data_IF_311107588283
#
_entry.id   IF_311107588283
#
_cell.length_a   1.000
_cell.length_b   1.000
_cell.length_c   1.000
_cell.angle_alpha   90.00
_cell.angle_beta   90.00
_cell.angle_gamma   90.00
#
_symmetry.space_group_name_H-M   'P 1'
#
loop_
_entity.id
_entity.type
_entity.pdbx_description
1 polymer ?
#
# COMPACT_ATOMS: atom_id res chain seq x y z
N UNK A 1 1.67 -20.86 -4.54
CA UNK A 1 0.43 -22.30 -3.94
C UNK A 1 -0.24 -21.17 -2.97
N UNK A 2 -1.59 -20.78 -3.31
CA UNK A 2 -2.36 -19.64 -2.10
C UNK A 2 -1.93 -20.30 -0.96
N UNK A 3 -2.89 -21.47 -0.18
CA UNK A 3 -2.72 -21.70 1.05
C UNK A 3 -1.77 -22.13 1.62
N UNK A 4 -0.56 -22.70 0.98
CA UNK A 4 0.50 -22.97 1.71
C UNK A 4 1.50 -21.78 2.06
N UNK A 5 1.57 -20.34 1.54
CA UNK A 5 1.62 -19.11 1.77
C UNK A 5 0.94 -18.21 2.09
N UNK A 6 -0.62 -18.65 2.77
CA UNK A 6 -1.01 -17.99 3.56
C UNK A 6 -0.98 -18.57 4.99
N UNK A 7 -0.52 -20.19 5.44
CA UNK A 7 0.12 -20.54 6.51
C UNK A 7 0.94 -19.98 7.29
N UNK A 8 1.92 -19.27 6.12
CA UNK A 8 3.31 -19.10 6.44
C UNK A 8 3.47 -17.43 6.98
N UNK A 9 2.17 -16.59 5.95
CA UNK A 9 2.16 -14.99 6.27
C UNK A 9 1.13 -14.87 7.81
N UNK A 10 0.35 -15.91 8.50
CA UNK A 10 -0.49 -16.03 9.65
C UNK A 10 0.71 -16.18 10.50
N UNK A 11 1.94 -16.94 10.39
CA UNK A 11 3.08 -17.52 11.45
C UNK A 11 4.17 -15.79 11.79
N UNK A 12 3.95 -15.25 10.69
CA UNK A 12 4.48 -13.48 10.64
C UNK A 12 3.70 -13.02 10.46
N UNK A 13 2.42 -12.68 10.51
CA UNK A 13 1.50 -11.76 11.29
C UNK A 13 1.61 -11.82 12.70
N UNK A 14 1.55 -13.25 13.54
CA UNK A 14 1.37 -13.43 14.78
C UNK A 14 2.97 -12.56 15.63
N UNK A 15 4.29 -13.26 14.55
CA UNK A 15 5.52 -13.12 14.96
C UNK A 15 5.43 -11.38 15.26
N UNK A 16 4.84 -10.83 14.25
CA UNK A 16 4.73 -8.92 14.54
C UNK A 16 3.94 -8.60 15.29
N UNK A 17 2.79 -9.19 15.86
CA UNK A 17 1.61 -8.52 17.15
C UNK A 17 2.66 -8.96 18.57
N UNK A 18 3.06 -10.21 18.23
CA UNK A 18 3.67 -10.62 19.42
C UNK A 18 5.04 -9.80 19.92
N UNK A 19 5.69 -8.80 18.58
CA UNK A 19 6.42 -8.48 19.10
C UNK A 19 5.94 -6.59 19.19
N UNK A 20 5.03 -6.63 19.13
CA UNK A 20 4.11 -5.35 20.03
C UNK A 20 3.54 -4.18 18.55
N UNK A 21 3.51 -4.73 17.28
CA UNK A 21 3.32 -4.21 16.33
C UNK A 21 1.93 -3.79 16.37
N UNK A 22 1.28 -2.31 16.40
CA UNK A 22 0.01 -1.91 16.30
C UNK A 22 -0.64 -2.73 15.23
N UNK A 23 -0.48 -2.25 13.98
CA UNK A 23 -0.45 -2.70 12.23
C UNK A 23 0.41 -3.24 12.03
N UNK A 24 -0.24 -4.69 11.21
CA UNK A 24 0.28 -5.54 10.35
C UNK A 24 -0.50 -5.16 9.21
N UNK A 25 0.44 -5.16 8.22
CA UNK A 25 0.51 -4.65 6.52
C UNK A 25 0.61 -5.82 5.69
N UNK A 26 -0.29 -6.74 5.21
CA UNK A 26 -0.07 -8.26 4.56
C UNK A 26 -0.26 -7.61 2.62
N UNK A 27 1.04 -7.67 2.25
CA UNK A 27 1.45 -7.38 0.91
C UNK A 27 1.12 -8.06 -0.16
N UNK A 28 1.32 -9.54 0.14
CA UNK A 28 1.43 -10.43 -0.60
C UNK A 28 0.52 -10.73 -1.47
N UNK A 29 -0.88 -10.35 -1.40
CA UNK A 29 -2.00 -10.70 -2.11
C UNK A 29 -2.61 -12.14 -2.52
N UNK A 30 -2.16 -12.69 -1.69
CA UNK A 30 -3.01 -14.06 -1.76
C UNK A 30 -4.56 -14.18 -1.03
N UNK A 31 -5.30 -14.83 -1.91
CA UNK A 31 -7.11 -14.87 -1.77
C UNK A 31 -6.71 -15.57 -0.07
N UNK A 32 -7.76 -14.50 0.79
CA UNK A 32 -8.51 -15.10 1.72
C UNK A 32 -7.37 -15.09 2.98
N UNK A 33 -6.18 -13.96 2.45
CA UNK A 33 -4.80 -14.27 3.66
C UNK A 33 -6.24 -13.07 4.64
N UNK A 34 -6.77 -12.32 4.57
CA UNK A 34 -7.07 -11.44 5.54
C UNK A 34 -7.67 -11.78 6.66
N UNK A 35 -8.54 -12.92 6.40
CA UNK A 35 -9.40 -13.43 6.84
C UNK A 35 -8.75 -14.55 7.94
N UNK A 36 -7.91 -15.07 6.83
CA UNK A 36 -7.07 -15.96 8.19
C UNK A 36 -5.98 -15.37 8.96
N UNK A 37 -5.40 -14.21 8.74
CA UNK A 37 -4.65 -13.34 9.69
C UNK A 37 -5.47 -12.71 10.77
N UNK A 38 -6.91 -12.59 10.56
CA UNK A 38 -7.62 -11.83 11.39
C UNK A 38 -7.63 -12.65 12.65
N UNK A 39 -8.32 -14.04 12.35
CA UNK A 39 -8.58 -15.56 12.71
C UNK A 39 -7.66 -15.58 13.73
N UNK A 40 -6.33 -15.80 13.03
CA UNK A 40 -5.43 -16.02 14.06
C UNK A 40 -5.10 -15.16 15.04
N UNK A 41 -5.10 -13.54 14.20
CA UNK A 41 -4.86 -12.65 15.77
C UNK A 41 -6.01 -12.60 16.97
N UNK A 42 -7.06 -12.86 16.50
CA UNK A 42 -8.23 -13.25 17.62
C UNK A 42 -7.94 -14.28 18.65
N UNK A 43 -7.82 -15.85 18.10
CA UNK A 43 -7.20 -16.70 18.86
C UNK A 43 -5.95 -16.79 19.72
N UNK A 44 -5.06 -15.85 19.29
CA UNK A 44 -3.88 -15.82 19.81
C UNK A 44 -3.99 -14.59 21.25
N UNK A 45 -4.92 -13.77 20.97
CA UNK A 45 -5.65 -12.64 21.87
C UNK A 45 -4.99 -11.44 21.69
N UNK A 46 -4.54 -11.13 20.43
CA UNK A 46 -3.69 -10.15 19.47
C UNK A 46 -5.36 -9.18 18.94
N UNK A 47 -6.23 -8.90 20.31
CA UNK A 47 -7.98 -8.47 19.59
C UNK A 47 -7.26 -6.62 18.71
N UNK A 48 -6.57 -6.41 19.38
CA UNK A 48 -6.60 -4.92 19.07
C UNK A 48 -5.46 -4.60 17.68
N UNK A 49 -4.49 -5.71 17.21
CA UNK A 49 -3.67 -5.18 16.07
C UNK A 49 -4.44 -5.33 14.74
N UNK A 50 -3.94 -4.51 14.03
CA UNK A 50 -5.13 -3.39 13.00
C UNK A 50 -4.72 -4.74 11.87
N UNK A 51 -5.23 -4.40 10.95
CA UNK A 51 -4.98 -5.27 9.62
C UNK A 51 -5.33 -3.65 8.68
N UNK A 52 -4.04 -3.45 7.98
CA UNK A 52 -3.86 -2.49 6.95
C UNK A 52 -3.53 -3.44 5.22
N UNK A 53 -4.70 -3.77 5.43
CA UNK A 53 -4.74 -4.56 3.81
C UNK A 53 -4.53 -4.19 2.72
N UNK A 54 -3.47 -4.70 1.64
CA UNK A 54 -3.02 -3.83 0.39
C UNK A 54 -3.76 -4.64 -0.23
N UNK A 55 -5.30 -4.06 -0.23
CA UNK A 55 -6.52 -4.99 -1.06
C UNK A 55 -6.12 -4.84 -2.71
N UNK A 56 -6.30 -3.51 -2.85
CA UNK A 56 -5.95 -3.03 -5.09
C UNK A 56 -4.49 -2.84 -4.89
N UNK A 57 -3.86 -4.12 -5.13
CA UNK A 57 -1.95 -3.80 -5.61
C UNK A 57 -1.42 -4.47 -6.82
N UNK A 58 -1.66 -3.77 -7.68
CA UNK A 58 -1.27 -3.90 -9.21
C UNK A 58 -0.02 -4.55 -9.53
N UNK A 59 -0.01 -5.30 -10.27
CA UNK A 59 1.42 -5.66 -11.06
C UNK A 59 2.11 -4.37 -11.75
N UNK A 60 2.50 -3.69 -11.01
CA UNK A 60 3.57 -2.34 -11.61
C UNK A 60 4.84 -2.59 -12.17
N UNK A 61 5.17 -1.66 -12.86
CA UNK A 61 6.75 -1.56 -13.48
C UNK A 61 7.21 -0.23 -12.66
N UNK A 62 6.64 0.23 -11.55
CA UNK A 62 7.03 1.44 -10.35
C UNK A 62 7.68 0.53 -9.06
N UNK A 63 7.60 -0.51 -8.86
CA UNK A 63 8.43 -1.39 -7.87
C UNK A 63 9.88 -1.26 -8.44
N UNK A 64 10.59 -1.06 -9.20
CA UNK A 64 12.16 -1.33 -9.27
C UNK A 64 13.24 -0.76 -8.05
N UNK A 65 12.92 0.30 -7.87
CA UNK A 65 13.86 1.16 -7.39
C UNK A 65 13.71 0.02 -5.58
N UNK A 66 12.65 -0.12 -5.23
CA UNK A 66 12.03 -0.89 -3.93
C UNK A 66 12.39 -1.73 -3.95
N UNK A 67 12.89 -2.49 -5.49
CA UNK A 67 13.68 -4.01 -4.84
C UNK A 67 14.89 -3.98 -4.96
N UNK A 68 15.55 -2.50 -5.17
CA UNK A 68 16.98 -2.71 -5.11
C UNK A 68 17.29 -2.51 -3.79
N UNK A 69 16.42 -1.01 -3.17
CA UNK A 69 16.48 -0.75 -1.81
C UNK A 69 16.54 -1.75 -0.72
N UNK A 70 15.31 -3.38 -1.01
CA UNK A 70 15.66 -4.30 -0.06
C UNK A 70 16.35 -5.35 -0.59
N UNK A 71 17.20 -5.03 -1.23
CA UNK A 71 17.62 -5.81 -2.21
C UNK A 71 17.37 -7.81 -2.76
N UNK A 72 15.64 -7.11 -3.20
CA UNK A 72 15.23 -8.27 -4.02
C UNK A 72 15.19 -8.83 -5.24
N UNK A 73 15.68 -7.66 -5.81
CA UNK A 73 15.62 -7.75 -7.38
C UNK A 73 16.17 -9.12 -7.94
N UNK A 74 17.39 -9.15 -7.21
CA UNK A 74 18.43 -10.54 -7.77
C UNK A 74 17.85 -11.57 -7.48
N UNK A 75 16.68 -11.85 -6.36
CA UNK A 75 15.80 -13.51 -6.14
C UNK A 75 14.55 -13.25 -7.03
N UNK A 76 14.33 -12.34 -7.77
CA UNK A 76 12.83 -12.15 -8.88
C UNK A 76 13.50 -12.54 -10.10
N UNK A 77 14.74 -12.67 -10.75
CA UNK A 77 14.82 -13.46 -11.43
C UNK A 77 14.49 -13.14 -12.91
N UNK A 78 13.77 -12.00 -13.43
CA UNK A 78 12.87 -11.92 -14.30
C UNK A 78 11.53 -12.62 -14.07
N UNK A 79 11.09 -13.04 -13.07
CA UNK A 79 9.93 -13.71 -12.94
C UNK A 79 8.71 -12.05 -12.93
N UNK A 80 8.11 -12.79 -13.13
CA UNK A 80 6.40 -11.97 -13.01
C UNK A 80 5.40 -12.46 -11.76
N UNK A 81 4.85 -11.34 -10.93
CA UNK A 81 3.83 -11.09 -10.22
C UNK A 81 2.50 -10.97 -10.91
N UNK A 82 2.25 -11.13 -11.97
CA UNK A 82 1.19 -11.00 -12.54
C UNK A 82 -0.14 -12.08 -12.51
N UNK A 83 0.43 -13.22 -11.74
CA UNK A 83 -0.86 -14.29 -10.68
C UNK A 83 -1.31 -14.36 -10.13
N UNK A 84 -1.12 -13.09 -9.49
CA UNK A 84 -1.39 -12.66 -7.79
C UNK A 84 -1.31 -10.86 -8.10
N UNK A 85 -0.32 -10.36 -8.26
CA UNK A 85 -0.88 -8.65 -8.71
C UNK A 85 -1.82 -8.57 -9.54
N UNK A 86 -2.70 -7.99 -9.36
CA UNK A 86 -3.81 -7.47 -10.11
C UNK A 86 -3.42 -6.59 -11.94
N UNK A 87 -3.88 -7.22 -12.69
CA UNK A 87 -3.80 -6.16 -13.82
C UNK A 87 -3.94 -4.98 -13.85
N UNK A 88 -2.64 -4.10 -14.36
CA UNK A 88 -3.10 -2.60 -14.46
C UNK A 88 -4.45 -2.20 -15.25
N UNK A 89 -4.81 -2.68 -16.08
CA UNK A 89 -6.01 -2.72 -16.63
C UNK A 89 -7.40 -2.49 -16.34
N UNK A 90 -7.34 -3.55 -14.87
CA UNK A 90 -8.60 -3.94 -14.20
C UNK A 90 -9.16 -2.99 -13.16
N UNK A 91 -10.13 -1.90 -13.03
CA UNK A 91 -10.69 -1.03 -12.14
C UNK A 91 -11.82 -1.48 -11.18
N UNK A 92 -12.98 -2.35 -12.07
CA UNK A 92 -13.87 -2.86 -11.30
C UNK A 92 -13.59 -4.21 -10.34
N UNK A 93 -12.36 -5.16 -10.92
CA UNK A 93 -11.62 -6.47 -9.78
C UNK A 93 -11.10 -5.62 -8.55
N UNK A 94 -10.72 -4.02 -8.33
CA UNK A 94 -10.69 -3.43 -7.06
C UNK A 94 -11.29 -2.96 -6.60
N UNK A 95 -12.45 -3.23 -6.23
CA UNK A 95 -13.85 -3.09 -5.97
C UNK A 95 -14.08 -4.57 -5.24
N UNK A 96 -13.67 -5.61 -6.17
CA UNK A 96 -14.19 -6.73 -5.47
C UNK A 96 -12.85 -7.12 -4.42
N UNK A 97 -11.79 -7.06 -4.73
CA UNK A 97 -10.96 -7.25 -3.49
C UNK A 97 -10.50 -6.61 -2.53
N UNK A 98 -11.02 -5.19 -2.57
CA UNK A 98 -11.71 -4.32 -1.40
C UNK A 98 -12.90 -4.55 -0.71
N UNK A 99 -13.88 -5.29 -1.36
CA UNK A 99 -15.04 -5.97 -0.51
C UNK A 99 -14.60 -7.55 0.13
N UNK A 100 -14.18 -8.21 -0.21
CA UNK A 100 -13.28 -9.21 0.49
C UNK A 100 -12.35 -9.07 1.56
N UNK A 101 -11.40 -7.87 1.33
CA UNK A 101 -10.46 -8.02 1.98
C UNK A 101 -11.58 -7.34 3.70
N UNK A 102 -12.20 -6.53 2.88
CA UNK A 102 -13.33 -5.68 4.38
C UNK A 102 -14.16 -6.69 5.21
N UNK A 103 -15.03 -7.87 4.49
CA UNK A 103 -15.99 -9.14 4.96
C UNK A 103 -14.68 -9.98 5.79
N UNK A 104 -13.96 -9.79 5.20
CA UNK A 104 -12.86 -10.64 5.91
C UNK A 104 -12.46 -9.90 7.41
N UNK A 105 -12.62 -8.47 7.72
CA UNK A 105 -12.17 -8.19 8.78
C UNK A 105 -10.78 -6.97 8.69
N UNK A 106 -10.45 -6.43 7.19
CA UNK A 106 -9.19 -5.49 7.29
C UNK A 106 -10.17 -4.15 7.86
N UNK A 107 -8.77 -3.60 9.41
CA UNK A 107 -9.39 -2.34 9.45
C UNK A 107 -9.26 -1.16 8.50
N UNK A 108 -8.12 -1.20 7.56
CA UNK A 108 -7.81 -0.33 6.62
C UNK A 108 -7.57 -0.86 4.87
N UNK A 109 -8.02 -0.08 4.10
CA UNK A 109 -7.65 -0.97 3.02
C UNK A 109 -6.56 -0.30 2.13
N UNK A 110 -5.80 -0.61 1.56
CA UNK A 110 -4.93 0.27 0.61
C UNK A 110 -4.77 -0.03 -1.18
N UNK A 111 -4.85 0.77 -1.91
CA UNK A 111 -4.47 0.71 -3.25
C UNK A 111 -2.73 0.85 -3.45
N UNK A 112 -2.13 0.36 -4.03
CA UNK A 112 -0.88 0.41 -4.60
C UNK A 112 -0.53 -0.39 -6.51
N UNK A 113 0.12 0.69 -7.36
CA UNK A 113 0.50 2.22 -6.91
C UNK A 113 -0.51 3.43 -6.12
N UNK A 114 0.26 4.59 -6.19
CA UNK A 114 -0.21 5.46 -5.64
C UNK A 114 -0.93 6.37 -6.92
N UNK A 115 -0.58 7.27 -7.17
CA UNK A 115 -0.59 8.53 -8.63
C UNK A 115 -0.73 8.16 -9.84
N UNK A 116 -0.83 6.53 -10.48
CA UNK A 116 -1.00 5.77 -11.65
C UNK A 116 -2.31 5.47 -11.12
N UNK A 117 -2.82 4.95 -9.95
CA UNK A 117 -4.19 4.59 -9.66
C UNK A 117 -5.46 5.57 -8.77
N UNK A 118 -5.00 6.89 -8.60
CA UNK A 118 -5.32 7.78 -8.57
C UNK A 118 -7.31 7.38 -8.65
N UNK A 119 -7.59 7.41 -9.77
CA UNK A 119 -9.07 6.71 -10.05
C UNK A 119 -9.74 5.64 -9.03
N UNK A 120 -8.71 4.83 -9.28
CA UNK A 120 -8.73 3.20 -7.93
C UNK A 120 -9.27 4.50 -6.61
N UNK A 121 -8.31 4.72 -5.65
CA UNK A 121 -8.30 5.52 -4.62
C UNK A 121 -10.20 5.91 -4.17
N UNK A 122 -9.87 6.79 -5.45
CA UNK A 122 -11.41 7.41 -5.88
C UNK A 122 -12.09 6.03 -5.70
N UNK A 123 -12.37 5.33 -6.93
CA UNK A 123 -13.60 4.22 -6.56
C UNK A 123 -13.61 3.50 -5.45
N UNK A 124 -12.68 3.36 -4.44
CA UNK A 124 -13.01 2.94 -3.56
C UNK A 124 -13.22 3.58 -2.31
N UNK A 125 -12.89 4.68 -2.19
CA UNK A 125 -13.34 5.51 -1.11
C UNK A 125 -15.13 5.57 -1.15
N UNK A 126 -15.45 6.39 -2.75
CA UNK A 126 -16.95 6.22 -2.77
C UNK A 126 -17.93 5.21 -2.33
N UNK A 127 -17.38 4.07 -2.85
CA UNK A 127 -18.10 3.15 -2.81
C UNK A 127 -18.42 2.27 -1.08
N UNK A 128 -17.02 2.37 -0.85
CA UNK A 128 -17.06 1.89 0.84
C UNK A 128 -16.84 2.55 1.52
N UNK A 129 -16.63 3.90 1.84
CA UNK A 129 -16.49 4.51 2.78
C UNK A 129 -15.69 4.42 3.87
N UNK A 130 -14.98 3.17 4.07
CA UNK A 130 -14.05 3.13 4.88
C UNK A 130 -12.41 3.81 5.04
N UNK A 131 -11.54 3.49 6.25
CA UNK A 131 -10.47 4.24 5.68
C UNK A 131 -9.26 3.31 4.64
N UNK A 132 -9.33 4.56 3.94
CA UNK A 132 -8.85 4.56 2.50
C UNK A 132 -7.05 4.48 2.64
N UNK A 133 -6.48 3.73 2.64
CA UNK A 133 -4.86 4.41 1.79
C UNK A 133 -4.39 4.42 0.68
N UNK A 134 -3.37 5.25 0.40
CA UNK A 134 -2.96 4.98 -1.04
C UNK A 134 -0.98 4.94 -0.66
N UNK A 135 -0.15 3.95 -1.28
CA UNK A 135 1.04 4.28 -1.40
C UNK A 135 1.84 5.21 -2.68
N UNK A 136 2.28 6.25 -2.47
CA UNK A 136 3.39 6.63 -3.12
C UNK A 136 4.40 5.94 -3.29
N UNK A 137 4.53 4.87 -4.49
CA UNK A 137 5.57 4.08 -4.31
C UNK A 137 6.96 4.25 -4.84
N UNK A 138 7.78 3.75 -4.93
CA UNK A 138 9.83 4.16 -4.90
C UNK A 138 9.80 4.77 -6.41
N UNK A 139 9.25 4.02 -7.20
CA UNK A 139 9.31 4.52 -8.52
C UNK A 139 8.52 6.04 -8.74
N UNK A 140 7.60 6.34 -8.19
CA UNK A 140 6.96 7.75 -8.45
C UNK A 140 7.60 8.44 -7.72
N UNK A 141 8.85 8.36 -6.33
CA UNK A 141 9.54 9.17 -5.66
C UNK A 141 10.97 9.12 -6.59
N UNK A 142 10.91 8.14 -7.18
CA UNK A 142 12.20 8.65 -7.59
C UNK A 142 11.92 9.31 -9.16
N UNK A 143 10.89 9.40 -9.55
CA UNK A 143 10.88 10.29 -11.05
C UNK A 143 10.97 11.40 -10.35
N UNK A 144 9.95 11.68 -9.62
CA UNK A 144 9.93 13.16 -9.02
C UNK A 144 11.25 13.12 -8.61
N UNK A 145 11.62 12.99 -7.71
CA UNK A 145 13.43 13.36 -7.62
C UNK A 145 14.45 13.15 -8.96
N UNK A 146 14.04 12.48 -9.54
CA UNK A 146 14.60 12.94 -10.87
C UNK A 146 14.78 13.76 -11.83
N UNK A 147 13.43 14.68 -11.37
CA UNK A 147 13.15 15.56 -12.30
C UNK A 147 13.37 16.89 -11.45
N UNK A 148 13.45 16.89 -10.62
CA UNK A 148 13.77 18.02 -9.41
C UNK A 148 15.20 18.64 -9.01
N UNK A 149 16.03 17.38 -9.35
CA UNK A 149 17.48 17.33 -9.55
C UNK A 149 18.04 17.91 -10.52
N UNK A 150 17.48 17.28 -11.45
CA UNK A 150 17.82 18.48 -13.20
C UNK A 150 17.18 19.07 -13.13
N UNK A 151 16.47 20.04 -11.90
CA UNK A 151 15.82 21.42 -12.21
C UNK A 151 14.75 21.03 -13.13
N UNK A 152 13.87 20.01 -13.53
CA UNK A 152 12.61 20.70 -14.47
C UNK A 152 11.18 20.80 -13.53
N UNK A 153 11.32 20.57 -12.44
CA UNK A 153 10.45 20.61 -11.46
C UNK A 153 11.14 20.99 -9.72
N UNK A 154 9.88 22.57 -9.23
CA UNK A 154 10.33 23.22 -8.10
C UNK A 154 9.75 21.87 -6.93
N UNK A 155 10.84 21.50 -5.82
CA UNK A 155 10.45 20.39 -5.15
C UNK A 155 9.44 20.67 -4.14
N UNK A 156 9.50 21.71 -3.48
CA UNK A 156 8.38 21.63 -2.84
C UNK A 156 7.19 21.35 -3.37
N UNK A 157 7.05 22.27 -3.91
CA UNK A 157 5.50 22.60 -4.66
C UNK A 157 5.21 22.13 -5.60
N UNK A 158 5.86 20.78 -6.36
CA UNK A 158 5.69 19.71 -6.97
C UNK A 158 5.20 18.51 -6.27
N UNK A 159 6.13 18.16 -4.83
CA UNK A 159 6.23 17.25 -4.00
C UNK A 159 4.77 17.30 -3.46
N UNK A 160 3.98 18.74 -2.22
CA UNK A 160 3.22 18.63 -2.17
C UNK A 160 1.89 18.72 -2.99
N UNK A 161 1.96 19.37 -4.27
CA UNK A 161 0.95 19.14 -4.97
C UNK A 161 0.64 17.47 -5.07
N UNK A 162 1.68 16.42 -5.73
CA UNK A 162 1.20 15.01 -5.97
C UNK A 162 0.90 14.71 -4.50
N UNK A 163 1.03 14.97 -3.25
CA UNK A 163 0.06 14.24 -2.03
C UNK A 163 -0.93 14.89 -1.63
N UNK A 164 -1.26 16.26 -2.19
CA UNK A 164 -2.59 16.77 -2.43
C UNK A 164 -3.93 16.34 -3.45
N UNK A 165 -2.68 15.79 -4.23
CA UNK A 165 -4.07 14.95 -5.37
C UNK A 165 -4.47 13.39 -4.75
N UNK A 166 -3.77 12.70 -3.84
CA UNK A 166 -4.13 11.40 -3.01
C UNK A 166 -5.57 12.24 -2.14
N UNK A 167 -4.75 13.15 -1.27
CA UNK A 167 -6.06 13.56 -0.90
C UNK A 167 -7.44 14.00 -1.07
N UNK A 168 -7.50 14.56 -2.17
CA UNK A 168 -7.77 14.60 -3.27
C UNK A 168 -9.25 13.50 -3.73
N UNK A 169 -8.02 12.57 -4.05
CA UNK A 169 -8.69 11.13 -4.57
C UNK A 169 -9.82 10.67 -3.13
N UNK A 170 -9.41 10.86 -2.41
CA UNK A 170 -9.59 10.00 -1.01
C UNK A 170 -9.30 9.73 -0.43
N UNK A 171 -8.07 9.33 -0.20
CA UNK A 171 -6.95 8.90 0.68
C UNK A 171 -6.85 9.61 1.71
N UNK A 172 -7.06 8.85 3.04
CA UNK A 172 -6.87 9.17 4.36
C UNK A 172 -5.67 9.04 5.10
N UNK A 173 -4.68 8.18 4.63
CA UNK A 173 -3.17 8.23 4.86
C UNK A 173 -2.76 8.04 3.77
N UNK A 174 -1.62 8.34 3.46
CA UNK A 174 -0.55 8.50 2.45
C UNK A 174 0.88 7.15 3.13
N UNK A 175 1.03 6.67 2.18
CA UNK A 175 2.40 6.05 2.49
C UNK A 175 3.33 6.35 1.83
N UNK A 176 4.34 7.14 2.14
CA UNK A 176 5.38 8.11 0.74
C UNK A 176 6.75 8.29 1.66
N UNK A 177 7.69 8.27 0.57
CA UNK A 177 8.97 8.74 1.31
C UNK A 177 9.42 9.93 1.38
N UNK A 178 8.52 10.96 0.85
CA UNK A 178 8.88 12.03 1.18
C UNK A 178 7.77 12.88 2.49
N UNK A 179 7.65 11.98 3.33
CA UNK A 179 6.88 12.20 4.46
C UNK A 179 7.49 12.78 5.88
N UNK A 180 8.59 12.78 5.60
CA UNK A 180 9.64 13.69 6.26
C UNK A 180 9.99 14.66 5.81
N UNK A 181 10.26 14.92 4.65
CA UNK A 181 10.23 16.58 3.86
C UNK A 181 8.96 17.42 4.54
N UNK A 182 7.71 16.66 3.90
CA UNK A 182 6.37 17.62 3.54
C UNK A 182 6.10 17.58 5.40
N UNK A 183 6.43 16.49 6.26
CA UNK A 183 6.19 16.94 7.63
C UNK A 183 7.02 18.13 8.00
N UNK A 184 7.95 18.47 7.55
CA UNK A 184 9.05 19.73 7.76
C UNK A 184 8.54 20.89 7.11
N UNK A 185 7.86 21.01 5.86
CA UNK A 185 7.67 21.73 5.53
C UNK A 185 6.15 22.72 5.99
N UNK A 186 5.55 21.69 6.04
CA UNK A 186 4.31 21.90 6.44
C UNK A 186 4.83 22.84 8.08
N UNK A 187 5.26 21.63 9.16
CA UNK A 187 5.44 22.96 10.03
C UNK A 187 6.27 23.97 9.91
N UNK A 188 6.91 24.55 9.42
CA UNK A 188 7.47 25.31 9.21
C UNK A 188 6.40 26.83 8.63
N UNK A 189 5.55 26.20 7.51
CA UNK A 189 4.62 26.75 7.15
C UNK A 189 3.44 27.55 8.31
N UNK A 190 3.09 26.79 8.96
CA UNK A 190 2.58 26.94 10.60
C UNK A 190 2.91 27.37 11.46
N UNK A 191 4.48 28.08 11.10
CA UNK A 191 5.06 28.52 12.28
C UNK A 191 5.00 30.41 11.68
#
# INVERSE_FOLDING_TARGET
>A
LNDITTDILVKQALSHAAAGADVVAPSDMMDGRIGAIRVALEEAGHVNTQIMAYSAKYASNYYGPFRDAVGSASNLKGGSKVTYQMDPANSDEALQEVAMDIEEGADMVMVKPGMPYLDIVRRVKDEFGVPTFAYQVSGEYAMHMAAIQNGWLKEQECVLESLLCFKRAGADGILTYFAKRVAVWLKENNA
#
